data_IF_482372206417
#
_entry.id   IF_482372206417
#
_cell.length_a   1.000
_cell.length_b   1.000
_cell.length_c   1.000
_cell.angle_alpha   90.00
_cell.angle_beta   90.00
_cell.angle_gamma   90.00
#
_symmetry.space_group_name_H-M   'P 1'
#
loop_
_entity.id
_entity.type
_entity.pdbx_description
1 polymer ?
#
# COMPACT_ATOMS: atom_id res chain seq x y z
N UNK A 1 -29.53 -15.51 -9.07
CA UNK A 1 -28.64 -14.15 -8.89
C UNK A 1 -29.53 -13.31 -7.87
N UNK A 2 -28.78 -12.46 -7.06
CA UNK A 2 -29.12 -11.73 -6.03
C UNK A 2 -29.22 -10.66 -6.71
N UNK A 3 -30.43 -9.76 -7.11
CA UNK A 3 -30.48 -8.49 -7.80
C UNK A 3 -29.80 -7.73 -7.39
N UNK A 4 -28.76 -7.12 -6.38
CA UNK A 4 -28.66 -5.97 -5.81
C UNK A 4 -28.77 -4.65 -6.82
N UNK A 5 -29.23 -3.95 -6.14
CA UNK A 5 -29.72 -2.21 -6.75
C UNK A 5 -28.62 -1.72 -6.83
N UNK A 6 -29.09 -1.04 -7.77
CA UNK A 6 -27.14 -0.50 -8.60
C UNK A 6 -26.62 0.74 -7.69
N UNK A 7 -27.17 1.33 -7.07
CA UNK A 7 -26.73 1.96 -5.87
C UNK A 7 -26.27 0.92 -5.03
N UNK A 8 -26.77 -0.19 -4.28
CA UNK A 8 -26.05 -0.58 -3.43
C UNK A 8 -24.42 -1.61 -4.23
N UNK A 9 -24.23 -1.66 -5.64
CA UNK A 9 -23.63 -2.03 -6.56
C UNK A 9 -22.04 -1.04 -6.60
N UNK A 10 -22.84 0.33 -6.78
CA UNK A 10 -22.20 1.05 -6.53
C UNK A 10 -21.15 1.41 -5.57
N UNK A 11 -21.85 1.87 -4.62
CA UNK A 11 -21.24 1.88 -3.52
C UNK A 11 -20.03 0.65 -2.98
N UNK A 12 -20.29 -0.34 -3.19
CA UNK A 12 -19.76 -1.69 -2.91
C UNK A 12 -18.07 -1.64 -4.16
N UNK A 13 -18.39 -1.24 -5.13
CA UNK A 13 -17.17 -1.05 -6.36
C UNK A 13 -16.12 0.13 -5.59
N UNK A 14 -16.99 1.82 -4.88
CA UNK A 14 -16.07 2.23 -4.18
C UNK A 14 -15.27 1.89 -3.01
N UNK A 15 -15.71 0.78 -2.22
CA UNK A 15 -15.32 0.13 -0.67
C UNK A 15 -13.85 -0.66 -1.56
N UNK A 16 -14.29 -1.16 -2.69
CA UNK A 16 -13.29 -2.60 -3.05
C UNK A 16 -12.25 -1.60 -3.89
N UNK A 17 -12.22 -0.34 -4.60
CA UNK A 17 -11.07 0.42 -4.91
C UNK A 17 -10.48 1.02 -3.82
N UNK A 18 -11.41 1.60 -2.53
CA UNK A 18 -10.16 2.25 -1.47
C UNK A 18 -9.90 1.17 -0.51
N UNK A 19 -10.44 -0.16 -0.65
CA UNK A 19 -9.43 -1.24 0.13
C UNK A 19 -8.28 -1.08 -0.78
N UNK A 20 -8.30 -1.33 -1.96
CA UNK A 20 -7.34 -1.91 -2.49
C UNK A 20 -6.09 -0.77 -2.42
N UNK A 21 -6.98 0.40 -2.45
CA UNK A 21 -6.09 1.32 -2.83
C UNK A 21 -4.73 1.53 -1.41
N UNK A 22 -5.45 1.18 -0.27
CA UNK A 22 -5.25 0.91 1.34
C UNK A 22 -4.47 0.34 1.36
N UNK A 23 -4.54 -0.94 0.85
CA UNK A 23 -3.76 -2.68 0.89
C UNK A 23 -2.48 -1.96 0.62
N UNK A 24 -2.93 -1.71 -0.99
CA UNK A 24 -1.47 -1.49 -1.49
C UNK A 24 -0.46 -0.42 -1.44
N UNK A 25 -0.82 0.51 -0.68
CA UNK A 25 -0.05 1.32 -0.12
C UNK A 25 -0.15 1.85 1.32
N UNK A 26 -0.51 1.14 2.19
CA UNK A 26 -0.45 1.04 3.36
C UNK A 26 0.37 0.17 3.82
N UNK A 27 0.15 -1.24 3.38
CA UNK A 27 0.88 -2.58 4.27
C UNK A 27 2.46 -2.54 3.99
N UNK A 28 3.09 -1.61 3.52
CA UNK A 28 4.64 -1.48 3.75
C UNK A 28 4.38 -0.58 4.76
N UNK A 29 3.89 0.61 4.80
CA UNK A 29 4.11 2.06 6.15
C UNK A 29 4.12 0.96 7.21
N UNK A 30 3.00 0.49 7.61
CA UNK A 30 2.75 -0.38 8.30
C UNK A 30 3.46 -1.38 9.05
N UNK A 31 4.16 -2.07 8.05
CA UNK A 31 5.03 -3.19 8.51
C UNK A 31 6.04 -2.46 8.54
N UNK A 32 6.86 -1.19 8.23
CA UNK A 32 7.95 -0.54 8.55
C UNK A 32 7.97 0.12 9.77
N UNK A 33 6.78 0.87 10.26
CA UNK A 33 6.54 1.26 11.57
C UNK A 33 6.27 0.35 12.56
N UNK A 34 5.71 -1.02 12.47
CA UNK A 34 6.44 -1.83 13.31
C UNK A 34 7.81 -2.70 13.53
N UNK A 35 7.79 -2.99 12.43
CA UNK A 35 10.08 -3.38 12.54
C UNK A 35 10.47 -2.32 13.04
N UNK A 36 10.44 -0.95 12.98
CA UNK A 36 10.97 0.32 13.89
C UNK A 36 10.45 0.25 14.97
N UNK A 37 9.29 0.63 15.46
CA UNK A 37 8.56 0.43 16.86
C UNK A 37 8.98 -1.22 17.98
N UNK A 38 8.76 -1.73 17.52
CA UNK A 38 9.35 -3.10 18.05
C UNK A 38 11.02 -2.90 18.34
N UNK A 39 11.78 -2.50 17.19
CA UNK A 39 13.20 -2.26 17.13
C UNK A 39 13.76 -3.31 16.93
N UNK A 40 15.23 -3.20 16.92
CA UNK A 40 16.26 -4.21 16.30
C UNK A 40 16.54 -4.61 18.34
N UNK A 41 17.42 -6.18 17.86
CA UNK A 41 18.02 -6.12 19.31
C UNK A 41 18.58 -4.92 19.47
N UNK A 42 19.30 -4.82 20.89
CA UNK A 42 20.01 -3.82 21.43
C UNK A 42 21.75 -3.86 20.91
N UNK A 43 21.89 -3.22 19.96
CA UNK A 43 22.97 -2.91 19.30
C UNK A 43 23.05 -2.76 17.47
N UNK A 44 21.56 -3.15 17.01
CA UNK A 44 21.43 -2.81 15.71
C UNK A 44 21.15 -1.42 15.69
N UNK A 45 22.00 -0.57 13.86
CA UNK A 45 22.11 0.36 14.18
C UNK A 45 20.90 1.16 14.12
N UNK A 46 20.43 2.23 14.00
CA UNK A 46 19.38 3.34 13.52
C UNK A 46 19.19 2.75 12.02
N UNK A 47 17.91 2.34 11.98
CA UNK A 47 17.44 1.92 10.18
C UNK A 47 17.59 3.18 9.78
N UNK A 48 18.51 3.59 8.66
CA UNK A 48 18.55 4.43 7.91
C UNK A 48 17.05 4.89 6.64
N UNK A 49 16.47 6.18 7.39
CA UNK A 49 15.08 5.89 6.45
C UNK A 49 15.13 6.34 5.34
N UNK A 50 16.57 6.83 4.81
CA UNK A 50 16.87 6.94 3.14
C UNK A 50 17.28 5.88 2.87
N UNK A 51 17.76 4.49 3.63
CA UNK A 51 17.71 3.23 2.47
C UNK A 51 16.32 2.87 2.05
N UNK A 52 15.36 3.67 3.32
CA UNK A 52 13.95 2.62 2.87
C UNK A 52 13.12 3.13 2.20
N UNK A 53 13.52 4.70 2.31
CA UNK A 53 13.07 5.66 1.17
C UNK A 53 13.32 5.01 -0.52
N UNK A 54 14.11 5.11 -0.72
CA UNK A 54 15.04 4.53 -1.98
C UNK A 54 14.33 2.91 -2.50
N UNK A 55 14.49 2.19 -1.50
CA UNK A 55 13.65 1.06 -1.61
C UNK A 55 12.12 1.08 -1.70
N UNK A 56 11.50 2.13 -1.57
CA UNK A 56 10.08 2.47 -1.36
C UNK A 56 9.76 2.92 -3.09
N UNK A 57 10.49 3.91 -3.37
CA UNK A 57 10.48 4.55 -4.33
C UNK A 57 10.92 3.90 -5.79
N UNK A 58 12.04 2.51 -5.46
CA UNK A 58 11.72 1.28 -6.42
C UNK A 58 10.44 0.60 -7.09
N UNK A 59 10.26 0.07 -5.13
CA UNK A 59 9.34 -0.86 -4.93
C UNK A 59 8.11 0.64 -5.61
N UNK A 60 7.27 1.15 -5.22
CA UNK A 60 6.13 2.19 -5.91
C UNK A 60 6.77 2.46 -7.34
N UNK A 61 7.78 2.41 -8.31
CA UNK A 61 8.08 2.39 -9.51
C UNK A 61 7.26 1.95 -9.92
N UNK A 62 6.81 0.41 -10.25
CA UNK A 62 5.99 -0.41 -10.72
C UNK A 62 4.59 -0.64 -10.99
N UNK A 63 4.16 -0.03 -9.30
CA UNK A 63 2.60 0.71 -9.24
C UNK A 63 2.54 1.83 -10.24
N UNK A 64 3.52 3.05 -10.34
CA UNK A 64 3.16 3.98 -11.03
C UNK A 64 2.91 4.10 -12.49
N UNK A 65 3.72 2.94 -12.84
CA UNK A 65 3.75 2.87 -14.29
C UNK A 65 2.19 2.04 -14.57
N UNK A 66 1.75 1.55 -14.01
CA UNK A 66 0.33 1.16 -14.11
C UNK A 66 -0.60 2.28 -14.58
N UNK A 67 -0.40 3.02 -13.76
CA UNK A 67 -1.57 4.55 -13.31
C UNK A 67 -1.25 5.78 -14.59
N UNK A 68 0.21 5.46 -15.04
CA UNK A 68 0.65 6.51 -16.22
C UNK A 68 0.12 5.81 -17.72
N UNK A 69 -0.14 4.32 -17.67
CA UNK A 69 -0.81 3.99 -18.20
C UNK A 69 -1.89 2.70 -18.46
N UNK A 70 -2.89 3.54 -18.97
CA UNK A 70 -4.38 3.27 -18.22
C UNK A 70 -5.02 1.95 -18.52
N UNK A 71 -4.07 1.04 -19.54
CA UNK A 71 -4.32 -0.08 -20.19
C UNK A 71 -3.77 -1.76 -20.19
N UNK A 72 -2.49 -1.79 -18.66
CA UNK A 72 -2.35 -2.79 -18.47
C UNK A 72 -2.42 -3.16 -17.73
#
# INVERSE_FOLDING_TARGET
MAKLSKETKQRLQTVFQAGQFVIRWGFIPTVLYLGFARGGDPGMPEPNILRYAVCLSVWAWPADIGNSVPWL
#
